data_IF_973994986388
#
_entry.id   IF_973994986388
#
_cell.length_a   1.000
_cell.length_b   1.000
_cell.length_c   1.000
_cell.angle_alpha   90.00
_cell.angle_beta   90.00
_cell.angle_gamma   90.00
#
_symmetry.space_group_name_H-M   'P 1'
#
loop_
_entity.id
_entity.type
_entity.pdbx_description
1 polymer ?
#
# COMPACT_ATOMS: atom_id res chain seq x y z
N UNK A 1 4.73 -22.82 23.95
CA UNK A 1 5.25 -23.89 22.70
C UNK A 1 5.81 -25.29 23.20
N UNK A 2 6.42 -24.91 24.54
CA UNK A 2 7.39 -26.10 25.58
C UNK A 2 6.13 -26.42 26.21
N UNK A 3 5.43 -28.17 26.01
CA UNK A 3 4.29 -28.85 26.78
C UNK A 3 3.21 -29.21 25.53
N UNK A 4 3.44 -29.47 24.33
CA UNK A 4 2.51 -30.28 22.99
C UNK A 4 2.97 -31.50 22.94
N UNK A 5 2.70 -32.21 23.46
CA UNK A 5 2.56 -34.05 23.14
C UNK A 5 3.33 -34.03 21.81
N UNK A 6 3.46 -34.92 21.87
CA UNK A 6 4.97 -35.46 20.28
C UNK A 6 3.67 -35.98 19.35
N UNK A 7 2.68 -35.64 19.21
CA UNK A 7 1.57 -36.19 17.83
C UNK A 7 1.17 -35.58 16.89
N UNK A 8 1.27 -34.17 17.22
CA UNK A 8 0.65 -33.22 16.24
C UNK A 8 1.64 -32.54 15.33
N UNK A 9 1.92 -32.66 14.08
CA UNK A 9 2.58 -32.16 13.09
C UNK A 9 2.06 -30.48 13.21
N UNK A 10 2.17 -29.69 14.15
CA UNK A 10 1.57 -28.71 13.76
C UNK A 10 2.59 -27.46 13.86
N UNK A 11 2.70 -26.86 12.50
CA UNK A 11 3.55 -25.79 12.29
C UNK A 11 2.53 -23.95 12.84
N UNK A 12 3.26 -23.26 13.54
CA UNK A 12 3.04 -21.90 14.28
C UNK A 12 3.80 -21.03 13.32
N UNK A 13 3.03 -20.01 12.83
CA UNK A 13 3.15 -18.95 12.53
C UNK A 13 2.77 -17.60 12.82
N UNK A 14 4.04 -16.77 13.29
CA UNK A 14 3.60 -15.40 13.48
C UNK A 14 3.67 -14.39 12.60
N UNK A 15 3.36 -13.02 12.61
CA UNK A 15 2.68 -11.96 11.88
C UNK A 15 2.92 -10.79 13.08
N UNK A 16 3.81 -9.87 12.51
CA UNK A 16 4.25 -8.41 13.41
C UNK A 16 4.99 -7.49 12.43
N UNK A 17 4.16 -6.12 12.50
CA UNK A 17 4.81 -5.23 12.05
C UNK A 17 6.21 -4.54 12.93
N UNK A 18 6.34 -5.34 13.85
CA UNK A 18 7.47 -4.75 15.15
C UNK A 18 8.08 -5.81 15.36
N UNK A 19 9.41 -6.73 14.73
CA UNK A 19 9.91 -7.45 14.70
C UNK A 19 10.27 -7.56 16.22
N UNK A 20 10.93 -6.07 16.76
CA UNK A 20 11.96 -5.80 17.78
C UNK A 20 10.80 -5.83 19.09
N UNK A 21 9.38 -5.78 18.86
CA UNK A 21 8.20 -6.21 19.98
C UNK A 21 8.26 -7.09 20.67
N UNK A 22 8.91 -8.44 20.16
CA UNK A 22 8.39 -10.07 20.75
C UNK A 22 9.68 -9.99 21.30
N UNK A 23 9.81 -10.73 22.37
CA UNK A 23 10.19 -11.47 23.15
C UNK A 23 11.29 -12.27 22.78
N UNK A 24 12.88 -11.89 22.94
CA UNK A 24 13.95 -12.46 22.26
C UNK A 24 13.87 -13.93 22.60
N UNK A 25 13.34 -14.58 23.72
CA UNK A 25 13.01 -15.82 24.34
C UNK A 25 11.89 -16.43 23.12
N UNK A 26 11.26 -15.64 22.23
CA UNK A 26 10.21 -16.77 21.20
C UNK A 26 11.11 -16.64 20.18
N UNK A 27 11.94 -15.93 20.15
CA UNK A 27 12.66 -15.95 18.65
C UNK A 27 14.19 -16.86 18.82
N UNK A 28 14.17 -17.70 19.54
CA UNK A 28 15.37 -18.64 19.77
C UNK A 28 14.83 -19.90 19.32
N UNK A 29 15.86 -20.90 19.15
CA UNK A 29 15.83 -22.19 18.29
C UNK A 29 14.95 -22.97 19.35
N UNK A 30 14.10 -23.59 18.05
CA UNK A 30 13.09 -24.53 18.75
C UNK A 30 11.40 -23.85 19.08
N UNK A 31 11.45 -22.31 18.66
CA UNK A 31 10.04 -21.64 18.84
C UNK A 31 10.22 -20.77 17.44
N UNK A 32 10.14 -19.62 17.43
CA UNK A 32 10.01 -18.86 16.05
C UNK A 32 11.65 -18.85 15.42
N UNK A 33 12.37 -19.97 15.22
CA UNK A 33 13.67 -19.92 14.99
C UNK A 33 13.88 -19.28 13.16
N UNK A 34 12.75 -19.50 12.39
CA UNK A 34 13.21 -18.72 10.98
C UNK A 34 11.86 -17.43 11.02
N UNK A 35 13.10 -16.39 10.46
CA UNK A 35 12.57 -15.03 10.66
C UNK A 35 12.20 -14.44 8.92
N UNK A 36 11.12 -13.97 7.98
CA UNK A 36 10.62 -14.04 7.07
C UNK A 36 10.17 -12.63 7.22
N UNK A 37 11.37 -11.31 6.43
CA UNK A 37 11.00 -10.23 6.27
C UNK A 37 10.14 -10.18 5.03
N UNK A 38 9.12 -10.15 5.22
CA UNK A 38 8.42 -9.48 4.04
C UNK A 38 8.25 -7.76 3.72
N UNK A 39 8.79 -7.82 2.29
CA UNK A 39 9.13 -6.49 1.68
C UNK A 39 7.98 -5.79 1.46
N UNK A 40 8.03 -4.47 0.88
CA UNK A 40 7.26 -3.85 -0.26
C UNK A 40 6.70 -4.74 -1.81
N UNK A 41 5.86 -5.34 -2.27
CA UNK A 41 5.92 -5.78 -3.49
C UNK A 41 6.41 -4.91 -4.65
N UNK A 42 7.42 -5.65 -5.58
CA UNK A 42 7.82 -5.54 -7.17
C UNK A 42 6.28 -5.12 -7.68
N UNK A 43 6.36 -4.88 -9.06
CA UNK A 43 5.35 -4.39 -10.19
C UNK A 43 4.41 -5.53 -10.51
N UNK A 44 5.50 -6.82 -10.65
CA UNK A 44 4.61 -7.89 -10.68
C UNK A 44 3.74 -8.75 -9.43
N UNK A 45 4.72 -8.55 -8.48
CA UNK A 45 3.86 -8.54 -6.85
C UNK A 45 2.52 -7.80 -6.90
N UNK A 46 2.64 -6.65 -7.04
CA UNK A 46 1.77 -5.39 -6.70
C UNK A 46 0.10 -5.93 -8.02
N UNK A 47 0.82 -6.02 -9.23
CA UNK A 47 -0.44 -7.08 -10.20
C UNK A 47 -0.82 -8.59 -9.57
N UNK A 48 -0.20 -9.43 -8.96
CA UNK A 48 -0.87 -10.68 -7.95
C UNK A 48 -1.69 -9.83 -7.24
N UNK A 49 -1.02 -8.66 -6.33
CA UNK A 49 -2.30 -8.44 -5.47
C UNK A 49 -3.76 -7.95 -5.77
N UNK A 50 -3.67 -6.99 -6.95
CA UNK A 50 -4.65 -6.18 -7.50
C UNK A 50 -5.59 -7.22 -8.24
N UNK A 51 -4.66 -8.57 -8.68
CA UNK A 51 -5.78 -9.47 -9.81
C UNK A 51 -6.48 -10.43 -8.51
N UNK A 52 -6.40 -10.32 -7.18
CA UNK A 52 -6.98 -10.65 -6.06
C UNK A 52 -7.58 -10.33 -5.31
N UNK A 53 -7.44 -9.21 -5.55
CA UNK A 53 -8.23 -7.61 -4.78
C UNK A 53 -9.26 -7.48 -5.78
N UNK A 54 -9.35 -7.48 -7.05
CA UNK A 54 -10.22 -7.07 -8.43
C UNK A 54 -10.81 -8.89 -8.31
N UNK A 55 -10.80 -9.61 -8.17
CA UNK A 55 -11.37 -11.24 -8.35
C UNK A 55 -12.64 -11.17 -8.41
N UNK A 56 -13.54 -10.52 -7.55
CA UNK A 56 -14.52 -10.36 -7.49
C UNK A 56 -15.57 -9.08 -7.27
N UNK A 57 -14.82 -8.03 -8.22
CA UNK A 57 -14.99 -6.81 -8.80
C UNK A 57 -15.52 -7.14 -10.63
N UNK A 58 -16.63 -6.47 -10.49
CA UNK A 58 -17.03 -6.25 -11.85
C UNK A 58 -16.21 -4.89 -12.45
N UNK A 59 -15.06 -5.95 -13.48
CA UNK A 59 -14.01 -5.14 -14.70
C UNK A 59 -15.04 -4.90 -15.77
N UNK A 60 -15.04 -3.60 -16.35
CA UNK A 60 -15.20 -3.48 -17.64
C UNK A 60 -13.19 -4.42 -18.52
N UNK A 61 -13.93 -4.49 -19.90
CA UNK A 61 -12.88 -5.03 -20.75
C UNK A 61 -11.73 -3.62 -20.75
N UNK A 62 -11.69 -2.58 -20.72
CA UNK A 62 -10.91 -1.52 -20.78
C UNK A 62 -10.06 -1.81 -19.38
N UNK A 63 -10.64 -2.15 -18.14
CA UNK A 63 -9.52 -2.35 -17.01
C UNK A 63 -8.01 -2.85 -17.34
N UNK A 64 -6.74 -1.69 -17.70
CA UNK A 64 -5.60 -2.28 -17.25
C UNK A 64 -4.78 -2.29 -15.65
N UNK A 65 -4.84 -3.52 -15.80
CA UNK A 65 -4.26 -3.68 -13.47
C UNK A 65 -3.00 -3.47 -13.72
N UNK A 66 -1.92 -3.77 -15.70
CA UNK A 66 -0.60 -3.76 -15.43
C UNK A 66 -0.12 -2.28 -15.07
N UNK A 67 -1.11 -1.57 -15.65
CA UNK A 67 -1.00 0.28 -15.80
C UNK A 67 -0.81 0.59 -14.57
N UNK A 68 -2.04 -0.18 -13.56
CA UNK A 68 -2.00 0.61 -12.36
C UNK A 68 -0.94 -0.29 -11.66
N UNK A 69 -0.83 -1.58 -11.69
CA UNK A 69 0.46 -1.87 -10.66
C UNK A 69 1.63 -0.93 -11.19
N UNK A 70 1.94 -0.74 -12.83
CA UNK A 70 3.12 0.26 -12.57
C UNK A 70 3.20 1.23 -11.88
N UNK A 71 1.91 1.98 -11.89
CA UNK A 71 1.77 3.68 -11.38
C UNK A 71 1.67 3.91 -9.89
N UNK A 72 1.26 2.36 -9.02
CA UNK A 72 1.28 2.46 -7.69
C UNK A 72 3.23 2.06 -7.03
N UNK A 73 3.55 2.52 -7.60
CA UNK A 73 5.20 2.32 -6.79
C UNK A 73 4.92 2.56 -5.51
N UNK A 74 5.77 1.58 -4.69
CA UNK A 74 5.56 1.46 -2.99
C UNK A 74 4.27 1.28 -2.39
N UNK A 75 3.39 0.91 -3.28
CA UNK A 75 2.21 0.10 -2.69
C UNK A 75 2.28 -1.00 -1.73
N UNK A 76 1.90 -0.90 -0.77
CA UNK A 76 1.73 -2.23 -0.05
C UNK A 76 0.81 -3.08 -0.31
N UNK A 77 0.03 -4.40 -0.04
CA UNK A 77 -1.46 -5.24 0.16
C UNK A 77 -2.27 -4.19 0.45
N UNK A 78 -2.30 -3.31 1.47
CA UNK A 78 -3.10 -2.61 1.48
C UNK A 78 -3.71 -1.35 0.93
N UNK A 79 -2.76 -0.87 0.16
CA UNK A 79 -2.44 0.71 -0.17
C UNK A 79 -3.87 -0.18 -1.57
N UNK A 80 -3.20 -1.07 -2.35
CA UNK A 80 -3.56 -1.76 -3.56
C UNK A 80 -5.23 -2.32 -3.21
N UNK A 81 -5.36 -3.26 -1.91
CA UNK A 81 -6.53 -3.35 -1.73
C UNK A 81 -7.90 -1.64 -1.76
N UNK A 82 -7.26 -0.80 -0.94
CA UNK A 82 -7.92 0.41 -0.68
C UNK A 82 -8.52 1.19 -2.05
N UNK A 83 -7.05 0.89 -3.23
CA UNK A 83 -7.19 1.61 -4.16
C UNK A 83 -8.45 0.61 -4.91
N UNK A 84 -8.89 -0.67 -4.71
CA UNK A 84 -9.44 -1.12 -5.72
C UNK A 84 -10.84 -0.99 -4.80
N UNK A 85 -10.96 -0.74 -3.69
CA UNK A 85 -12.50 -0.55 -2.90
C UNK A 85 -12.94 0.68 -3.61
N UNK A 86 -11.88 1.70 -3.45
CA UNK A 86 -12.52 3.30 -3.93
C UNK A 86 -12.90 3.28 -5.18
N UNK A 87 -12.27 2.38 -6.20
CA UNK A 87 -12.56 3.03 -7.58
C UNK A 87 -14.00 1.90 -7.58
N UNK A 88 -14.36 1.05 -7.20
CA UNK A 88 -15.75 0.44 -6.83
C UNK A 88 -17.08 1.63 -6.25
N UNK A 89 -15.79 2.29 -5.18
CA UNK A 89 -16.88 2.86 -4.29
C UNK A 89 -17.53 4.48 -5.57
N UNK A 90 -16.04 4.56 -6.38
CA UNK A 90 -16.22 5.91 -7.25
C UNK A 90 -17.31 5.44 -8.40
N UNK A 91 -17.54 4.05 -8.50
CA UNK A 91 -18.20 3.71 -9.60
C UNK A 91 -19.70 3.38 -9.24
N UNK A 92 -19.95 3.34 -7.75
CA UNK A 92 -20.83 3.14 -7.39
C UNK A 92 -21.82 4.76 -7.46
N UNK A 93 -20.71 5.86 -7.21
CA UNK A 93 -21.14 6.69 -6.70
C UNK A 93 -21.53 7.53 -7.46
N UNK A 94 -20.70 7.31 -9.31
CA UNK A 94 -21.71 8.02 -10.33
C UNK A 94 -22.93 7.36 -10.67
N UNK A 95 -22.76 5.93 -10.21
CA UNK A 95 -24.09 5.09 -11.03
C UNK A 95 -25.56 5.36 -9.89
N UNK A 96 -25.05 5.81 -8.45
CA UNK A 96 -26.59 6.04 -7.94
C UNK A 96 -26.97 7.47 -8.07
N UNK A 97 -26.62 8.10 -8.54
CA UNK A 97 -27.74 9.59 -9.73
C UNK A 97 -28.52 9.37 -10.32
N UNK A 98 -28.00 7.53 -11.23
CA UNK A 98 -29.27 7.23 -12.09
C UNK A 98 -30.32 5.80 -11.67
N UNK A 99 -30.00 5.74 -10.31
CA UNK A 99 -30.87 4.45 -9.95
C UNK A 99 -31.82 4.99 -9.13
N UNK A 100 -32.94 5.30 -9.72
CA UNK A 100 -34.29 5.83 -8.66
C UNK A 100 -34.36 4.45 -7.81
N UNK A 101 -34.39 5.09 -6.54
CA UNK A 101 -34.58 4.68 -5.49
C UNK A 101 -36.25 4.35 -4.78
N UNK A 102 -36.76 4.82 -5.62
CA UNK A 102 -38.54 4.54 -5.08
C UNK A 102 -39.01 2.94 -6.33
N UNK A 103 -37.88 2.83 -7.06
CA UNK A 103 -37.85 1.64 -7.77
C UNK A 103 -37.83 0.08 -7.15
N UNK A 104 -38.49 -0.53 -7.01
CA UNK A 104 -38.58 -1.80 -5.93
C UNK A 104 -37.61 -2.84 -6.76
N UNK A 105 -37.64 -2.87 -8.28
CA UNK A 105 -36.36 -3.56 -9.51
C UNK A 105 -35.20 -2.85 -9.63
N UNK A 106 -34.04 -3.06 -9.60
CA UNK A 106 -32.71 -3.11 -10.31
C UNK A 106 -32.64 -3.68 -11.32
N UNK A 107 -32.90 -2.73 -12.71
CA UNK A 107 -33.19 -3.60 -13.86
C UNK A 107 -31.63 -4.08 -13.88
N UNK A 108 -31.81 -4.92 -14.97
CA UNK A 108 -30.63 -6.12 -15.22
C UNK A 108 -29.15 -5.51 -16.42
N UNK A 109 -29.78 -4.56 -17.23
CA UNK A 109 -29.40 -3.67 -17.93
C UNK A 109 -28.45 -1.97 -16.92
N UNK A 110 -28.96 -1.55 -15.65
CA UNK A 110 -28.58 -0.98 -15.08
C UNK A 110 -27.60 -1.85 -14.29
N UNK A 111 -27.92 -2.95 -13.56
CA UNK A 111 -26.48 -3.71 -13.01
C UNK A 111 -25.58 -3.76 -14.29
N UNK A 112 -25.66 -4.44 -15.45
CA UNK A 112 -25.07 -4.56 -16.23
C UNK A 112 -23.97 -3.51 -16.23
N UNK A 113 -24.40 -2.15 -15.91
CA UNK A 113 -23.87 -0.84 -16.12
C UNK A 113 -22.76 -0.06 -15.37
N UNK A 114 -22.79 -1.41 -14.02
CA UNK A 114 -22.03 -1.12 -12.79
C UNK A 114 -21.09 -1.89 -13.37
N UNK A 115 -19.91 -1.67 -14.61
CA UNK A 115 -18.67 -2.31 -14.42
C UNK A 115 -17.72 -1.11 -13.53
N UNK A 116 -16.47 -1.20 -12.97
CA UNK A 116 -15.41 -0.30 -12.72
C UNK A 116 -14.62 -0.65 -13.86
N UNK A 117 -14.53 0.84 -14.55
CA UNK A 117 -13.51 1.09 -15.78
C UNK A 117 -12.47 1.66 -15.10
N UNK A 118 -11.55 1.32 -16.24
CA UNK A 118 -10.37 2.03 -15.76
C UNK A 118 -9.91 3.05 -15.69
N UNK A 119 -10.95 4.01 -15.97
CA UNK A 119 -10.63 5.36 -15.46
C UNK A 119 -11.22 5.64 -14.07
N UNK A 120 -11.97 5.14 -13.30
CA UNK A 120 -12.19 5.05 -12.04
C UNK A 120 -11.17 4.48 -11.24
N UNK A 121 -9.88 3.74 -11.89
CA UNK A 121 -8.46 3.75 -10.87
C UNK A 121 -7.61 4.89 -11.17
N UNK A 122 -7.98 4.86 -12.74
CA UNK A 122 -6.82 6.13 -12.84
C UNK A 122 -7.25 7.87 -12.20
N UNK A 123 -8.37 7.51 -11.56
CA UNK A 123 -9.04 9.20 -11.28
C UNK A 123 -8.50 8.79 -9.89
N UNK A 124 -8.54 7.52 -8.70
CA UNK A 124 -8.87 6.92 -8.03
C UNK A 124 -7.29 6.94 -7.67
N UNK A 125 -6.13 6.88 -8.39
CA UNK A 125 -4.69 7.22 -8.32
C UNK A 125 -4.35 8.58 -7.98
N UNK A 126 -5.19 9.34 -8.97
CA UNK A 126 -4.68 10.44 -9.21
C UNK A 126 -5.30 11.20 -7.70
N UNK A 127 -6.30 11.20 -7.38
CA UNK A 127 -7.20 11.77 -6.00
C UNK A 127 -6.54 11.29 -4.70
N UNK A 128 -5.73 9.86 -5.09
CA UNK A 128 -5.19 9.79 -3.27
C UNK A 128 -3.60 10.64 -3.39
N UNK A 129 -2.90 10.81 -4.82
CA UNK A 129 -1.90 11.65 -4.81
C UNK A 129 -2.39 13.29 -4.67
N UNK A 130 -3.52 13.87 -4.80
CA UNK A 130 -4.09 15.15 -4.69
C UNK A 130 -4.23 14.98 -2.82
N UNK A 131 -4.76 13.92 -2.31
CA UNK A 131 -5.19 14.16 -0.78
C UNK A 131 -4.96 13.18 -0.45
N UNK A 132 -3.29 13.43 0.22
CA UNK A 132 -2.70 12.35 1.05
C UNK A 132 -3.36 12.60 2.63
N UNK A 133 -3.82 13.20 2.84
CA UNK A 133 -4.58 13.28 4.57
C UNK A 133 -5.77 12.40 4.46
N UNK A 134 -6.45 11.60 3.46
CA UNK A 134 -7.31 10.83 3.60
C UNK A 134 -6.64 9.18 2.83
N UNK A 135 -5.59 9.35 2.89
CA UNK A 135 -4.93 7.70 3.35
C UNK A 135 -4.84 7.81 4.82
N UNK A 136 -4.45 8.88 6.02
CA UNK A 136 -4.71 8.58 7.55
C UNK A 136 -5.61 7.72 7.54
N UNK A 137 -6.89 8.32 7.01
CA UNK A 137 -8.35 7.76 7.85
C UNK A 137 -8.46 6.50 7.36
N UNK A 138 -7.76 5.87 6.21
CA UNK A 138 -7.98 4.26 5.91
C UNK A 138 -6.72 3.83 6.59
N UNK A 139 -5.86 4.17 7.94
CA UNK A 139 -5.20 3.24 8.25
C UNK A 139 -3.69 3.62 7.58
N UNK A 140 -3.60 3.72 6.33
CA UNK A 140 -2.38 4.23 5.93
C UNK A 140 -1.15 5.06 5.65
N UNK A 141 0.07 4.64 5.76
CA UNK A 141 0.47 5.63 6.05
C UNK A 141 1.24 5.77 4.53
N UNK A 142 1.12 7.17 3.96
CA UNK A 142 1.97 7.23 2.84
C UNK A 142 3.48 7.37 2.63
N UNK A 143 3.72 6.62 2.28
CA UNK A 143 5.29 6.47 2.02
C UNK A 143 6.22 7.59 1.84
N UNK A 144 6.55 8.20 3.11
CA UNK A 144 7.05 9.84 3.33
C UNK A 144 8.36 10.62 2.47
N UNK A 145 9.03 9.41 2.03
CA UNK A 145 10.26 9.46 1.63
C UNK A 145 11.32 8.65 0.65
N UNK A 146 12.02 9.29 -0.40
CA UNK A 146 13.10 8.93 -1.26
C UNK A 146 14.21 8.80 -0.72
N UNK A 147 15.25 8.24 -0.11
CA UNK A 147 16.82 8.33 0.49
C UNK A 147 17.74 8.08 -0.99
N UNK A 148 18.07 9.16 -1.15
CA UNK A 148 19.41 9.13 -2.30
C UNK A 148 20.47 8.53 -1.62
N UNK A 149 20.93 7.50 -1.45
CA UNK A 149 22.72 7.08 -0.97
C UNK A 149 23.64 6.51 -2.28
N UNK A 150 25.21 6.78 -1.72
CA UNK A 150 26.12 6.15 -2.22
C UNK A 150 27.46 6.89 -2.09
N UNK A 151 28.28 6.92 -3.19
CA UNK A 151 29.64 7.69 -2.44
C UNK A 151 29.56 9.32 -2.19
N UNK A 152 30.35 9.92 -1.83
CA UNK A 152 30.42 11.49 -1.48
C UNK A 152 31.22 11.63 -3.08
N UNK A 153 30.26 12.98 -3.59
CA UNK A 153 30.27 13.94 -4.80
C UNK A 153 29.65 13.45 -6.18
N UNK A 154 28.71 12.42 -5.87
CA UNK A 154 27.90 12.00 -7.00
C UNK A 154 26.48 12.61 -6.97
N UNK A 155 26.33 14.29 -7.04
CA UNK A 155 25.18 14.85 -7.11
C UNK A 155 24.02 14.46 -6.41
N UNK A 156 23.36 13.99 -5.63
CA UNK A 156 22.78 13.15 -4.54
C UNK A 156 21.92 14.73 -4.28
N UNK A 157 22.52 15.36 -3.67
CA UNK A 157 21.60 16.30 -2.76
C UNK A 157 21.31 17.24 -4.05
N UNK A 158 22.16 17.07 -4.86
CA UNK A 158 21.77 18.35 -6.06
C UNK A 158 20.27 17.42 -6.87
N UNK A 159 20.35 16.45 -7.11
CA UNK A 159 19.40 15.79 -7.57
C UNK A 159 17.87 15.70 -6.97
N UNK A 160 18.26 15.41 -5.61
CA UNK A 160 17.34 15.52 -4.42
C UNK A 160 16.46 16.73 -4.42
N UNK A 161 17.63 17.76 -4.59
CA UNK A 161 17.04 19.62 -4.26
C UNK A 161 16.23 19.64 -5.97
N UNK A 162 16.41 19.54 -7.40
CA UNK A 162 16.48 19.17 -8.38
C UNK A 162 14.64 19.11 -8.21
N UNK A 163 14.80 17.23 -8.21
CA UNK A 163 13.24 16.68 -8.05
C UNK A 163 12.51 17.38 -7.19
N UNK A 164 12.61 17.97 -6.32
CA UNK A 164 11.47 18.73 -4.80
C UNK A 164 11.34 19.93 -5.50
N UNK A 165 12.36 20.46 -6.66
CA UNK A 165 11.88 21.43 -6.97
C UNK A 165 10.54 21.93 -7.85
N UNK A 166 10.70 20.57 -9.17
CA UNK A 166 10.14 20.29 -10.58
C UNK A 166 8.84 19.51 -9.81
N UNK A 167 8.87 19.00 -8.49
CA UNK A 167 7.42 18.63 -7.73
C UNK A 167 6.54 19.36 -6.84
N UNK A 168 6.92 20.78 -7.08
CA UNK A 168 6.69 21.58 -5.77
C UNK A 168 6.65 20.87 -4.42
N UNK A 169 7.14 20.11 -3.81
CA UNK A 169 7.44 19.35 -2.93
C UNK A 169 8.58 19.79 -1.63
N UNK A 170 7.66 19.98 -0.63
CA UNK A 170 8.17 20.71 0.95
C UNK A 170 9.99 20.13 0.83
N UNK A 171 11.18 20.23 0.15
CA UNK A 171 12.58 20.09 0.62
C UNK A 171 13.27 20.62 1.80
N UNK A 172 13.04 19.19 2.37
CA UNK A 172 13.68 19.02 3.84
C UNK A 172 15.42 18.22 3.90
N UNK A 173 16.79 18.80 3.34
CA UNK A 173 17.88 18.26 3.34
C UNK A 173 18.08 18.41 4.98
N UNK A 174 18.20 16.51 5.22
CA UNK A 174 19.30 16.64 6.15
C UNK A 174 19.85 15.80 6.10
N UNK A 175 21.14 16.61 6.71
CA UNK A 175 22.79 16.08 6.02
C UNK A 175 23.01 14.83 7.48
N UNK A 176 22.96 13.41 7.40
CA UNK A 176 23.17 12.71 8.56
C UNK A 176 24.53 12.67 9.31
N UNK A 177 24.93 13.96 9.19
CA UNK A 177 26.17 14.03 10.32
C UNK A 177 25.48 14.71 11.15
N UNK A 178 24.09 15.59 11.36
CA UNK A 178 23.70 16.48 12.00
C UNK A 178 22.11 15.32 13.34
N UNK A 179 21.87 14.40 12.27
CA UNK A 179 21.15 13.24 12.92
C UNK A 179 21.52 12.17 13.94
N UNK A 180 23.10 12.01 14.34
CA UNK A 180 23.67 11.17 15.07
C UNK A 180 22.96 11.81 16.67
N UNK A 181 22.98 12.82 16.61
CA UNK A 181 23.77 13.78 17.62
C UNK A 181 22.50 14.03 19.14
N UNK A 182 21.69 13.67 18.45
CA UNK A 182 19.84 14.29 19.41
C UNK A 182 19.46 12.96 20.09
N UNK A 183 19.96 11.32 20.23
CA UNK A 183 19.66 10.64 20.57
C UNK A 183 20.16 10.08 22.19
N UNK A 184 20.85 10.88 22.43
CA UNK A 184 21.82 10.76 23.84
C UNK A 184 22.11 12.07 24.07
N UNK A 185 20.93 12.23 25.30
CA UNK A 185 21.18 13.48 26.72
C UNK A 185 19.71 13.27 27.34
N UNK A 186 19.25 12.21 27.91
CA UNK A 186 18.36 12.16 29.03
C UNK A 186 18.38 10.77 29.65
N UNK A 187 19.63 11.05 30.33
CA UNK A 187 19.73 10.53 31.97
C UNK A 187 20.14 11.51 32.62
#
# INVERSE_FOLDING_TARGET
MDGMKSHAHVIVLGATNRPNSIDAALRRFGRFDREIKIGVPYEVGRLEVLRIQTKNMRLSNDVNLEWVAKDTHGYVGANLAALSTEAALQCIKEKMGLIDLEDESIDVEKLNSMAVTNQHFKETVQYLVEHPEKFEKCGMSPSRGVLFYGPPGCGKTLLAKMIANECQANFISISLTKVATQTRCHQ
#
